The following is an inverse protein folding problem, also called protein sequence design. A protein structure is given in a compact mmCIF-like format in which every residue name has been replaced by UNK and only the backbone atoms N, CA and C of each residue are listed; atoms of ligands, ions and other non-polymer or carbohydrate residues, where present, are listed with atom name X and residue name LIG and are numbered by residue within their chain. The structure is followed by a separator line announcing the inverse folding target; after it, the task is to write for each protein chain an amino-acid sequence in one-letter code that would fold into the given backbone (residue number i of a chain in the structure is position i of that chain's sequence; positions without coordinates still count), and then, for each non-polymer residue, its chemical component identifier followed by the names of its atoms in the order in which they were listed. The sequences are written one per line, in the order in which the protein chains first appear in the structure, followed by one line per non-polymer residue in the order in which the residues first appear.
data_IF_661461725605
#
_entry.id   IF_661461725605
#
_cell.length_a   1.000
_cell.length_b   1.000
_cell.length_c   1.000
_cell.angle_alpha   90.00
_cell.angle_beta   90.00
_cell.angle_gamma   90.00
#
_symmetry.space_group_name_H-M   'P 1'
#
loop_
_entity.id
_entity.type
_entity.pdbx_description
1 polymer ?
#
# COMPACT_ATOMS: atom_id res chain seq x y z
N UNK A 1 -32.79 -35.29 25.98
CA UNK A 1 -31.46 -36.27 24.67
C UNK A 1 -31.20 -35.37 24.46
N UNK A 2 -29.72 -35.41 24.62
CA UNK A 2 -28.69 -34.76 23.52
C UNK A 2 -28.28 -35.39 21.96
N UNK A 3 -29.01 -34.93 21.10
CA UNK A 3 -28.80 -35.33 19.85
C UNK A 3 -27.27 -35.43 19.73
N UNK A 4 -26.45 -36.39 19.37
CA UNK A 4 -25.22 -36.57 18.81
C UNK A 4 -25.19 -35.57 17.83
N UNK A 5 -24.34 -34.23 17.87
CA UNK A 5 -23.69 -33.30 16.78
C UNK A 5 -22.84 -34.41 16.08
N UNK A 6 -23.13 -34.55 14.62
CA UNK A 6 -22.50 -34.93 14.02
C UNK A 6 -20.83 -34.20 13.81
N UNK A 7 -19.74 -35.50 14.50
CA UNK A 7 -18.64 -34.79 14.37
C UNK A 7 -17.72 -34.25 13.24
N UNK A 8 -17.43 -32.89 12.96
CA UNK A 8 -17.24 -32.26 12.07
C UNK A 8 -16.09 -33.01 11.10
N UNK A 9 -15.90 -33.54 10.21
CA UNK A 9 -14.64 -34.03 9.69
C UNK A 9 -13.45 -33.25 9.79
N UNK A 10 -12.35 -33.74 10.65
CA UNK A 10 -11.69 -33.00 10.50
C UNK A 10 -11.02 -32.79 9.46
N UNK A 11 -10.74 -31.35 9.09
CA UNK A 11 -9.84 -31.15 7.78
C UNK A 11 -8.85 -31.61 7.29
N UNK A 12 -8.06 -32.22 6.14
CA UNK A 12 -6.64 -32.38 6.22
C UNK A 12 -5.64 -31.32 6.26
N UNK A 13 -4.29 -31.31 6.64
CA UNK A 13 -3.03 -30.29 6.66
C UNK A 13 -3.76 -29.76 5.17
N UNK A 14 -3.81 -28.28 5.46
CA UNK A 14 -3.77 -27.01 4.46
C UNK A 14 -2.06 -27.40 4.10
N UNK A 15 -2.32 -27.24 2.58
CA UNK A 15 -1.15 -26.92 1.66
C UNK A 15 -1.19 -26.10 0.64
N UNK A 16 -0.50 -24.46 0.52
CA UNK A 16 -1.25 -24.02 -0.34
C UNK A 16 -0.59 -23.81 -1.58
N UNK A 17 -1.19 -24.12 -3.07
CA UNK A 17 -0.25 -23.89 -4.22
C UNK A 17 0.48 -22.78 -4.12
N UNK A 18 2.06 -23.30 -5.24
CA UNK A 18 2.51 -22.25 -5.38
C UNK A 18 2.42 -21.40 -6.54
N UNK A 19 2.42 -20.45 -6.09
CA UNK A 19 1.85 -19.19 -7.19
C UNK A 19 3.31 -17.94 -6.96
N UNK A 20 3.50 -17.18 -8.19
CA UNK A 20 4.08 -16.22 -8.75
C UNK A 20 2.77 -15.04 -8.33
N UNK A 21 2.72 -14.11 -6.83
CA UNK A 21 2.34 -12.97 -6.84
C UNK A 21 2.43 -11.87 -7.50
N UNK A 22 1.89 -11.75 -8.83
CA UNK A 22 2.19 -10.56 -9.18
C UNK A 22 1.13 -9.75 -9.31
N UNK A 23 -0.19 -9.98 -9.05
CA UNK A 23 -1.46 -9.32 -8.09
C UNK A 23 -0.70 -7.38 -7.54
N UNK A 24 -2.38 -6.90 -7.37
CA UNK A 24 -2.01 -5.89 -6.61
C UNK A 24 -1.68 -5.62 -4.73
N UNK A 25 -1.02 -6.79 -4.60
CA UNK A 25 -0.74 -7.15 -3.09
C UNK A 25 -1.78 -8.50 -2.33
N UNK A 26 -1.34 -9.03 -1.41
CA UNK A 26 0.03 -9.51 -1.10
C UNK A 26 0.78 -9.76 -2.40
N UNK A 27 2.05 -9.42 -1.73
CA UNK A 27 3.74 -9.72 -2.45
C UNK A 27 4.02 -10.86 -2.23
N UNK A 28 5.14 -11.18 -3.03
CA UNK A 28 5.82 -12.47 -2.21
C UNK A 28 6.33 -11.87 -0.85
N UNK A 29 6.89 -13.18 0.09
CA UNK A 29 7.26 -13.13 1.14
C UNK A 29 8.49 -13.39 0.94
N UNK A 30 9.75 -12.92 1.63
CA UNK A 30 11.28 -13.56 1.49
C UNK A 30 11.10 -14.79 2.79
N UNK A 31 12.12 -15.75 2.45
CA UNK A 31 11.97 -17.03 2.97
C UNK A 31 12.20 -16.58 4.90
N UNK A 32 13.33 -15.91 4.90
CA UNK A 32 13.92 -15.02 6.33
C UNK A 32 12.67 -14.91 6.79
N UNK A 33 11.33 -14.10 6.33
CA UNK A 33 10.51 -13.28 7.19
C UNK A 33 9.62 -14.67 7.80
N UNK A 34 9.21 -15.29 6.02
CA UNK A 34 8.55 -16.33 6.97
C UNK A 34 8.92 -17.69 8.08
N UNK A 35 10.18 -17.48 8.33
CA UNK A 35 11.37 -18.07 9.38
C UNK A 35 11.02 -17.63 10.58
N UNK A 36 10.91 -15.95 10.47
CA UNK A 36 10.60 -15.29 11.63
C UNK A 36 9.22 -15.12 12.06
N UNK A 37 7.76 -15.74 11.33
CA UNK A 37 6.80 -16.24 11.94
C UNK A 37 6.92 -17.17 12.92
N UNK A 38 7.62 -18.34 12.27
CA UNK A 38 7.66 -19.42 13.18
C UNK A 38 8.25 -19.44 14.54
N UNK A 39 8.88 -18.47 14.71
CA UNK A 39 9.88 -18.21 16.09
C UNK A 39 8.76 -18.44 17.27
N UNK A 40 9.51 -18.76 18.14
CA UNK A 40 9.22 -18.94 19.71
C UNK A 40 8.38 -17.78 20.37
N UNK A 41 7.03 -17.97 20.81
CA UNK A 41 6.14 -16.33 21.25
C UNK A 41 7.49 -16.32 22.96
N UNK A 42 7.53 -14.38 22.60
CA UNK A 42 8.06 -14.09 24.06
C UNK A 42 6.47 -13.59 24.53
N UNK A 43 6.34 -12.92 26.11
CA UNK A 43 5.20 -11.95 25.95
C UNK A 43 5.64 -10.67 25.71
N UNK A 44 4.61 -10.15 25.63
CA UNK A 44 4.44 -8.65 24.59
C UNK A 44 4.75 -7.39 25.63
N UNK A 45 5.06 -7.55 26.98
CA UNK A 45 5.63 -6.68 27.74
C UNK A 45 7.35 -7.36 28.16
N UNK A 46 7.50 -8.33 27.75
CA UNK A 46 8.98 -9.31 27.50
C UNK A 46 9.90 -8.56 27.31
N UNK A 47 11.33 -8.24 28.29
CA UNK A 47 12.28 -6.87 27.76
C UNK A 47 12.57 -7.62 26.39
N UNK A 48 12.71 -8.36 26.31
CA UNK A 48 13.17 -9.13 24.69
C UNK A 48 12.18 -8.57 23.60
N UNK A 49 10.71 -8.62 23.68
CA UNK A 49 9.88 -8.06 23.12
C UNK A 49 9.95 -6.55 22.70
N UNK A 50 10.24 -5.57 24.36
CA UNK A 50 10.65 -4.64 24.38
C UNK A 50 11.50 -3.94 23.19
N UNK A 51 12.39 -4.43 23.64
CA UNK A 51 13.58 -4.15 22.75
C UNK A 51 13.35 -4.20 21.02
N UNK A 52 13.34 -5.22 20.67
CA UNK A 52 12.37 -5.81 19.56
C UNK A 52 11.50 -4.30 18.58
N UNK A 53 10.65 -3.70 19.87
CA UNK A 53 9.95 -3.13 19.40
C UNK A 53 10.56 -1.34 19.08
N UNK A 54 11.44 -1.19 19.80
CA UNK A 54 12.27 -0.02 19.70
C UNK A 54 13.30 -0.28 18.27
N UNK A 55 13.95 -1.62 18.18
CA UNK A 55 14.13 -1.56 16.43
C UNK A 55 13.35 -1.29 15.34
N UNK A 56 11.84 -2.14 15.44
CA UNK A 56 10.69 -1.83 14.63
C UNK A 56 10.54 -0.46 13.97
N UNK A 57 10.65 0.47 15.95
CA UNK A 57 10.23 1.88 15.29
C UNK A 57 11.40 2.46 14.90
N UNK A 58 13.18 2.08 14.93
CA UNK A 58 14.15 2.81 14.16
C UNK A 58 13.85 2.47 12.63
N UNK A 59 13.41 1.32 12.36
CA UNK A 59 13.86 0.69 11.04
C UNK A 59 12.31 1.63 10.30
N UNK A 60 11.27 1.50 10.66
CA UNK A 60 9.94 2.11 10.03
C UNK A 60 10.41 3.53 9.92
N UNK A 61 11.10 4.37 10.71
CA UNK A 61 11.38 5.61 11.01
C UNK A 61 12.64 5.77 9.33
N UNK A 62 13.38 4.86 9.31
CA UNK A 62 14.71 4.43 7.89
C UNK A 62 13.63 4.99 6.96
N UNK A 63 12.14 3.89 6.75
CA UNK A 63 11.48 3.23 5.22
C UNK A 63 10.84 4.91 5.19
N UNK A 64 10.26 5.30 6.41
CA UNK A 64 9.37 6.53 6.08
C UNK A 64 10.09 8.03 5.76
N UNK A 65 11.39 7.71 5.94
CA UNK A 65 12.83 8.98 5.71
C UNK A 65 12.21 10.03 6.87
N UNK A 66 11.94 9.65 7.98
CA UNK A 66 11.36 10.64 9.10
C UNK A 66 12.17 10.45 10.49
N UNK A 67 12.11 11.47 11.11
CA UNK A 67 12.59 11.39 12.36
C UNK A 67 11.04 11.48 13.56
N UNK A 68 10.30 11.27 13.63
CA UNK A 68 9.23 11.54 13.99
C UNK A 68 9.20 10.63 15.48
N UNK A 69 8.70 10.64 16.60
CA UNK A 69 8.91 9.76 17.70
C UNK A 69 7.80 8.69 17.42
N UNK A 70 6.64 9.58 17.38
CA UNK A 70 5.70 8.13 17.16
C UNK A 70 5.58 7.79 15.88
N UNK A 71 6.21 6.77 15.30
CA UNK A 71 6.29 5.77 14.45
C UNK A 71 6.36 4.26 14.28
N UNK A 72 5.23 3.91 14.53
CA UNK A 72 4.65 2.60 14.90
C UNK A 72 4.07 1.51 14.06
N UNK A 73 3.45 0.33 14.37
CA UNK A 73 2.64 -0.30 13.44
C UNK A 73 1.24 -0.56 14.06
N UNK A 74 0.20 0.14 13.74
CA UNK A 74 -1.20 -0.35 14.20
C UNK A 74 -1.26 -1.93 13.88
N UNK A 75 -1.93 -2.75 14.84
CA UNK A 75 -2.35 -3.97 15.10
C UNK A 75 -3.28 -3.95 13.98
N UNK A 76 -3.24 -4.45 12.93
CA UNK A 76 -4.07 -4.75 11.93
C UNK A 76 -4.06 -4.36 10.51
N UNK A 77 -4.33 -4.49 9.13
CA UNK A 77 -4.15 -4.09 8.24
C UNK A 77 -3.87 -2.78 7.32
N UNK A 78 -3.12 -2.11 6.41
CA UNK A 78 -3.69 -0.70 6.07
C UNK A 78 -4.98 0.06 6.06
N UNK A 79 -6.24 -0.94 5.92
CA UNK A 79 -7.34 -0.21 6.65
C UNK A 79 -7.09 0.73 7.70
N UNK A 80 -6.33 -0.52 9.16
CA UNK A 80 -6.68 -0.40 9.86
C UNK A 80 -5.59 1.07 10.38
N UNK A 81 -4.57 1.60 9.61
CA UNK A 81 -3.69 2.29 9.72
C UNK A 81 -4.22 3.78 8.91
N UNK A 82 -5.48 3.36 7.93
CA UNK A 82 -6.25 4.54 7.66
C UNK A 82 -7.00 5.16 8.56
N UNK A 83 -7.90 4.17 9.03
CA UNK A 83 -8.93 4.27 9.90
C UNK A 83 -8.25 5.26 11.63
N UNK A 84 -6.81 4.82 11.92
CA UNK A 84 -6.15 5.01 13.00
C UNK A 84 -5.91 6.61 12.67
N UNK A 85 -5.65 6.88 11.50
CA UNK A 85 -4.92 8.31 11.27
C UNK A 85 -6.27 9.08 11.23
N UNK A 86 -7.51 8.73 10.20
CA UNK A 86 -8.43 9.75 10.32
C UNK A 86 -9.37 9.82 11.70
N UNK A 87 -8.92 9.00 12.95
CA UNK A 87 -9.92 9.20 14.31
C UNK A 87 -9.17 9.96 14.86
N UNK A 88 -7.94 9.91 14.81
CA UNK A 88 -7.32 10.42 15.79
C UNK A 88 -6.88 12.40 14.96
N UNK A 89 -7.36 12.51 13.89
CA UNK A 89 -6.29 13.69 13.65
C UNK A 89 -8.32 14.54 13.33
N UNK A 90 -9.21 13.71 13.22
CA UNK A 90 -10.79 14.48 12.61
C UNK A 90 -11.49 14.10 13.85
N UNK A 91 -12.33 15.27 14.20
CA UNK A 91 -13.24 15.44 14.84
C UNK A 91 -14.64 15.98 14.06
N UNK A 92 -15.95 15.72 14.77
CA UNK A 92 -17.38 15.85 13.99
C UNK A 92 -17.79 17.12 13.88
N UNK A 93 -17.64 17.37 12.79
CA UNK A 93 -17.77 18.66 12.18
C UNK A 93 -16.49 19.23 11.09
N UNK A 94 -15.46 18.88 11.69
CA UNK A 94 -14.22 19.27 10.92
C UNK A 94 -14.34 19.28 8.98
N UNK A 95 -14.23 19.96 8.74
CA UNK A 95 -13.94 20.07 6.97
C UNK A 95 -12.70 19.04 6.59
N UNK A 96 -12.85 18.15 5.96
CA UNK A 96 -11.83 17.62 5.19
C UNK A 96 -11.57 17.29 3.85
N UNK A 97 -10.76 18.10 2.98
CA UNK A 97 -10.50 17.64 1.50
C UNK A 97 -9.91 16.41 1.40
N UNK A 98 -10.31 15.74 0.47
CA UNK A 98 -9.91 14.19 -0.33
C UNK A 98 -9.82 14.20 -1.62
N UNK A 99 -9.00 13.98 -1.84
CA UNK A 99 -8.41 13.78 -2.91
C UNK A 99 -9.07 12.43 -4.24
N UNK A 100 -9.90 12.10 -4.87
CA UNK A 100 -10.46 10.90 -5.58
C UNK A 100 -9.91 10.85 -6.92
N UNK A 101 -8.93 9.72 -7.24
CA UNK A 101 -8.86 9.11 -8.26
C UNK A 101 -8.56 7.72 -8.34
N UNK A 102 -9.51 6.82 -7.78
CA UNK A 102 -9.43 5.83 -7.34
C UNK A 102 -10.64 5.04 -6.71
N UNK A 103 -10.24 3.82 -6.23
CA UNK A 103 -10.74 3.29 -5.06
C UNK A 103 -10.53 4.10 -3.87
N UNK A 104 -9.09 4.22 -3.16
CA UNK A 104 -8.67 4.30 -1.84
C UNK A 104 -9.09 5.29 -1.59
N UNK A 105 -9.06 6.33 -2.65
CA UNK A 105 -9.50 7.64 -2.44
C UNK A 105 -10.54 7.91 -1.99
N UNK A 106 -11.96 7.42 -2.52
CA UNK A 106 -13.40 7.01 -2.21
C UNK A 106 -13.22 6.04 -0.86
N UNK A 107 -12.49 5.34 -0.69
CA UNK A 107 -12.70 4.97 0.81
C UNK A 107 -11.77 5.79 1.85
N UNK A 108 -10.92 6.57 1.87
CA UNK A 108 -10.75 7.54 2.91
C UNK A 108 -11.63 8.53 3.01
N UNK A 109 -12.57 8.78 2.10
CA UNK A 109 -13.25 9.78 1.74
C UNK A 109 -14.78 9.16 2.55
N UNK A 110 -14.80 8.00 2.43
CA UNK A 110 -15.89 7.30 3.23
C UNK A 110 -15.77 7.18 4.18
N UNK A 111 -14.44 7.23 5.10
CA UNK A 111 -13.66 7.08 6.38
C UNK A 111 -13.83 8.19 6.99
N UNK A 112 -13.34 9.09 6.75
CA UNK A 112 -13.44 10.60 6.79
C UNK A 112 -14.89 10.94 7.54
N UNK A 113 -16.10 10.52 6.47
CA UNK A 113 -17.33 10.84 6.86
C UNK A 113 -17.89 10.04 8.00
N UNK A 114 -17.39 9.11 8.37
CA UNK A 114 -18.34 8.13 9.30
C UNK A 114 -17.26 8.21 10.27
N UNK A 115 -16.02 9.19 10.40
CA UNK A 115 -15.49 9.55 11.72
C UNK A 115 -15.98 11.01 11.78
N UNK A 116 -17.14 11.80 11.46
CA UNK A 116 -18.60 12.66 11.30
C UNK A 116 -17.69 13.71 10.51
N UNK A 117 -16.32 13.93 9.99
CA UNK A 117 -16.00 15.33 9.05
C UNK A 117 -16.96 15.54 8.12
N UNK A 118 -17.19 16.82 7.39
CA UNK A 118 -17.47 17.05 6.23
C UNK A 118 -16.83 16.74 5.75
N UNK A 119 -17.23 16.55 4.50
CA UNK A 119 -16.23 16.07 3.17
C UNK A 119 -15.89 16.66 2.30
N UNK A 120 -14.97 17.55 1.69
CA UNK A 120 -14.84 17.92 0.17
C UNK A 120 -14.28 17.38 -0.65
N UNK A 121 -14.74 16.53 -1.70
CA UNK A 121 -13.99 15.61 -2.30
C UNK A 121 -13.13 16.40 -3.61
N UNK A 122 -12.32 16.18 -4.05
CA UNK A 122 -11.35 16.90 -5.47
C UNK A 122 -11.13 15.74 -6.25
N UNK A 123 -12.10 15.35 -6.74
CA UNK A 123 -11.97 14.10 -8.10
C UNK A 123 -11.11 14.47 -9.25
N UNK A 124 -10.36 13.55 -9.64
CA UNK A 124 -9.77 13.66 -10.77
C UNK A 124 -9.91 12.14 -11.89
N UNK A 125 -10.15 12.12 -13.07
CA UNK A 125 -10.61 11.07 -13.71
C UNK A 125 -9.71 9.67 -13.32
N UNK A 126 -10.44 8.74 -13.05
CA UNK A 126 -9.47 7.57 -12.62
C UNK A 126 -8.50 7.27 -14.16
N UNK A 127 -7.18 6.96 -12.93
CA UNK A 127 -5.80 7.18 -14.05
C UNK A 127 -4.68 8.23 -14.01
N UNK A 128 -5.53 9.41 -13.63
CA UNK A 128 -5.00 10.69 -13.39
C UNK A 128 -4.51 10.90 -12.29
N UNK A 129 -3.80 12.21 -12.24
CA UNK A 129 -3.61 12.62 -10.49
C UNK A 129 -4.34 13.97 -10.56
N UNK A 130 -4.64 14.33 -8.88
CA UNK A 130 -5.43 15.05 -8.17
C UNK A 130 -4.12 16.51 -8.66
N UNK A 131 -4.43 17.57 -8.65
CA UNK A 131 -3.43 18.80 -9.26
C UNK A 131 -3.83 19.76 -8.07
N UNK A 132 -2.82 20.17 -7.51
CA UNK A 132 -2.81 21.05 -6.21
C UNK A 132 -3.64 22.14 -6.47
N UNK A 133 -3.65 22.44 -7.78
CA UNK A 133 -4.94 23.67 -8.08
C UNK A 133 -5.89 23.00 -7.51
N UNK A 134 -6.66 22.19 -8.11
CA UNK A 134 -7.60 21.39 -7.71
C UNK A 134 -8.10 21.77 -5.93
N UNK A 135 -7.16 21.14 -5.31
CA UNK A 135 -6.99 21.14 -4.11
C UNK A 135 -6.90 22.85 -3.29
N UNK A 136 -6.30 23.51 -3.29
CA UNK A 136 -6.38 24.77 -3.25
C UNK A 136 -7.68 25.18 -3.66
N UNK A 137 -8.59 25.28 -4.68
CA UNK A 137 -9.42 25.76 -4.98
C UNK A 137 -10.72 24.95 -4.42
N UNK A 138 -10.58 23.79 -3.59
CA UNK A 138 -11.55 23.30 -2.80
C UNK A 138 -10.84 23.64 -1.16
N UNK A 139 -10.14 23.78 -1.10
CA UNK A 139 -9.72 24.94 0.72
C UNK A 139 -10.26 26.07 0.05
N UNK A 140 -10.86 26.74 -0.69
CA UNK A 140 -10.42 27.97 -0.53
C UNK A 140 -12.30 28.42 -0.41
N UNK A 141 -12.99 27.18 -0.32
CA UNK A 141 -14.41 27.00 -0.18
C UNK A 141 -14.42 26.63 1.02
N UNK A 142 -13.86 26.01 2.13
CA UNK A 142 -13.64 25.57 3.45
C UNK A 142 -13.67 27.19 4.15
N UNK A 143 -14.39 27.33 5.50
CA UNK A 143 -14.13 27.98 6.27
C UNK A 143 -13.02 27.50 6.92
N UNK A 144 -12.69 26.43 7.74
CA UNK A 144 -11.54 25.99 8.49
C UNK A 144 -10.94 24.74 8.20
N UNK A 145 -11.19 24.45 7.02
CA UNK A 145 -9.87 23.23 6.98
C UNK A 145 -9.02 22.60 7.79
N UNK A 146 -9.45 21.42 8.15
CA UNK A 146 -8.65 20.72 9.28
C UNK A 146 -7.82 19.72 9.37
N UNK A 147 -8.05 18.88 7.52
CA UNK A 147 -7.15 17.95 7.01
C UNK A 147 -7.34 18.14 5.29
N UNK A 148 -6.13 17.98 4.70
CA UNK A 148 -6.06 17.46 3.28
C UNK A 148 -5.26 16.34 3.41
N UNK A 149 -6.20 15.17 2.58
CA UNK A 149 -5.97 13.39 2.54
C UNK A 149 -5.70 13.42 0.80
N UNK A 150 -4.32 12.56 0.55
CA UNK A 150 -4.03 12.17 -0.69
C UNK A 150 -3.63 10.89 -0.60
N UNK A 151 -4.02 9.88 -1.74
CA UNK A 151 -3.65 8.68 -2.15
C UNK A 151 -2.25 8.94 -2.75
N UNK A 152 -0.75 8.68 -2.02
CA UNK A 152 0.32 8.68 -3.00
C UNK A 152 0.55 8.03 -3.85
N UNK A 153 0.18 6.83 -3.76
CA UNK A 153 0.07 5.62 -4.53
C UNK A 153 -0.91 4.48 -4.50
N UNK A 154 -2.68 5.04 -5.75
CA UNK A 154 -3.59 4.86 -6.36
C UNK A 154 -3.45 3.20 -6.88
N UNK A 155 -3.42 2.06 -6.00
CA UNK A 155 -3.20 0.53 -6.85
C UNK A 155 -4.30 0.68 -7.65
N UNK A 156 -5.70 0.77 -7.39
CA UNK A 156 -6.93 0.51 -8.18
C UNK A 156 -6.53 1.32 -9.18
N UNK A 157 -6.23 2.37 -10.07
CA UNK A 157 -5.12 2.91 -11.15
C UNK A 157 -3.87 3.19 -11.58
N UNK A 158 -2.95 2.69 -11.33
CA UNK A 158 -1.87 2.40 -11.11
C UNK A 158 -1.37 4.40 -11.18
N UNK A 159 -2.04 5.08 -10.68
CA UNK A 159 -1.50 6.79 -10.56
C UNK A 159 -0.32 6.98 -9.37
N UNK A 160 0.58 7.34 -9.76
CA UNK A 160 1.31 7.90 -8.52
C UNK A 160 1.03 9.37 -8.48
N UNK A 161 0.53 9.63 -7.75
CA UNK A 161 0.33 10.91 -6.93
C UNK A 161 1.43 11.92 -6.38
N UNK A 162 1.95 13.59 -7.05
CA UNK A 162 2.84 14.32 -6.44
C UNK A 162 2.15 14.55 -5.50
N UNK A 163 3.24 14.85 -4.22
CA UNK A 163 2.50 15.28 -3.23
C UNK A 163 3.14 16.60 -2.71
N UNK A 164 4.40 17.13 -2.86
CA UNK A 164 4.61 18.67 -2.43
C UNK A 164 4.08 19.98 -2.43
N UNK A 165 3.51 20.09 -3.51
CA UNK A 165 2.88 20.91 -3.63
C UNK A 165 1.28 20.82 -3.07
N UNK A 166 0.61 19.69 -3.36
CA UNK A 166 -0.73 19.55 -2.55
C UNK A 166 -0.28 20.08 -1.34
N UNK A 167 1.08 19.09 -0.63
CA UNK A 167 1.18 19.93 1.29
C UNK A 167 1.00 21.15 1.38
N UNK A 168 2.29 22.04 0.20
CA UNK A 168 2.40 23.66 0.07
C UNK A 168 0.95 23.87 0.40
N UNK A 169 0.72 24.05 -0.05
CA UNK A 169 -0.79 24.20 -0.33
C UNK A 169 -1.94 24.15 0.92
N UNK A 170 -2.38 22.65 1.58
CA UNK A 170 -2.76 22.56 2.43
C UNK A 170 -1.95 23.33 3.69
N UNK A 171 -0.53 23.64 3.94
CA UNK A 171 0.17 24.77 5.22
C UNK A 171 -0.59 26.04 4.96
N UNK A 172 -0.18 26.13 3.42
CA UNK A 172 -1.09 27.33 3.50
C UNK A 172 -2.67 28.48 3.73
N UNK A 173 -2.82 27.05 3.99
CA UNK A 173 -4.17 27.10 4.49
C UNK A 173 -4.87 26.34 5.58
N UNK A 174 -3.42 26.02 6.59
CA UNK A 174 -3.51 26.02 8.23
C UNK A 174 -4.17 24.43 8.36
N UNK A 175 -4.39 23.40 7.42
CA UNK A 175 -4.74 22.38 7.53
C UNK A 175 -3.70 21.28 7.45
N UNK A 176 -3.73 20.58 7.99
CA UNK A 176 -2.63 19.12 7.93
C UNK A 176 -3.10 18.24 7.01
N UNK A 177 -1.58 17.73 6.63
CA UNK A 177 -1.61 16.65 5.52
C UNK A 177 -1.91 15.11 5.70
N UNK A 178 -2.60 14.43 5.12
CA UNK A 178 -2.44 12.63 5.60
C UNK A 178 -2.32 12.37 4.58
N UNK A 179 -1.56 11.22 4.13
CA UNK A 179 -0.84 10.26 2.72
C UNK A 179 -0.84 8.87 3.21
N UNK A 180 -1.81 8.36 1.94
CA UNK A 180 -1.89 6.80 2.14
C UNK A 180 -0.63 6.53 1.52
N UNK A 181 0.61 5.48 1.72
CA UNK A 181 1.83 4.93 1.50
C UNK A 181 1.52 3.74 1.65
N UNK A 182 0.06 3.16 1.40
CA UNK A 182 0.16 1.96 1.90
C UNK A 182 0.74 1.05 0.38
N UNK A 183 1.31 1.37 -0.66
CA UNK A 183 1.53 0.54 -1.70
C UNK A 183 3.10 1.34 -2.48
N UNK A 184 3.46 2.80 -1.64
CA UNK A 184 4.48 2.82 -2.64
C UNK A 184 5.68 2.87 -0.88
N UNK A 185 5.33 2.85 0.26
CA UNK A 185 6.32 2.87 1.14
C UNK A 185 7.07 1.19 1.12
N UNK A 186 8.72 1.52 1.13
CA UNK A 186 9.76 0.66 0.17
C UNK A 186 9.71 0.59 -0.91
N UNK A 187 9.02 0.79 -1.82
CA UNK A 187 9.01 0.62 -3.12
C UNK A 187 9.47 1.87 -4.37
N UNK A 188 9.05 3.09 -3.41
CA UNK A 188 9.40 4.62 -4.16
C UNK A 188 9.75 5.53 -2.90
N UNK A 189 10.23 6.65 -3.33
CA UNK A 189 10.56 7.54 -2.43
C UNK A 189 8.87 7.59 -1.52
N UNK A 190 9.29 8.08 0.14
CA UNK A 190 8.28 8.77 0.35
C UNK A 190 9.26 9.10 1.75
N UNK A 191 9.32 10.44 1.71
CA UNK A 191 10.14 11.39 2.03
C UNK A 191 9.09 12.72 3.56
N UNK A 192 8.95 12.30 4.31
CA UNK A 192 7.85 12.34 5.01
C UNK A 192 8.38 13.64 5.76
N UNK A 193 9.70 13.71 6.28
CA UNK A 193 10.25 14.91 6.78
C UNK A 193 11.03 15.78 5.34
N UNK A 194 11.18 15.90 4.58
CA UNK A 194 11.49 16.40 3.46
C UNK A 194 10.24 17.15 2.72
N UNK A 195 9.37 16.52 2.68
CA UNK A 195 7.81 16.90 2.02
C UNK A 195 6.97 17.82 3.23
N UNK A 196 7.68 17.62 4.63
CA UNK A 196 6.44 17.64 5.77
C UNK A 196 5.11 16.80 5.68
N UNK A 197 5.18 16.12 5.90
CA UNK A 197 4.02 15.30 6.19
C UNK A 197 3.52 15.44 7.24
N UNK A 198 2.30 15.81 7.77
CA UNK A 198 2.28 15.47 9.17
C UNK A 198 1.58 14.07 9.40
N UNK A 199 1.11 13.20 8.74
CA UNK A 199 0.51 11.93 9.04
C UNK A 199 0.52 11.20 7.73
N UNK A 200 1.19 9.84 7.98
CA UNK A 200 0.96 8.91 6.62
C UNK A 200 0.96 7.61 7.60
N UNK A 201 0.14 7.05 6.23
CA UNK A 201 -0.04 5.37 6.94
C UNK A 201 0.22 4.71 5.71
N UNK A 202 0.63 3.03 6.05
CA UNK A 202 1.10 1.74 5.17
C UNK A 202 0.43 0.70 5.52
N UNK A 203 0.43 -0.17 4.90
CA UNK A 203 0.46 -1.86 4.77
C UNK A 203 1.40 -2.40 4.69
N UNK A 204 1.56 -3.86 5.64
CA UNK A 204 2.78 -4.65 5.51
C UNK A 204 2.99 -5.42 4.17
N UNK A 205 2.22 -5.82 3.85
CA UNK A 205 1.93 -6.81 2.29
C UNK A 205 2.11 -5.78 1.00
N UNK A 206 2.40 -4.74 0.98
CA UNK A 206 2.74 -4.55 -0.06
C UNK A 206 4.73 -4.52 -0.71
N UNK A 207 5.31 -3.34 -0.72
CA UNK A 207 6.74 -3.62 -1.04
C UNK A 207 7.56 -3.47 0.06
N UNK A 208 7.04 -3.41 1.27
CA UNK A 208 7.44 -4.26 2.83
C UNK A 208 7.74 -5.58 2.35
N UNK A 209 6.78 -6.45 2.06
CA UNK A 209 6.95 -8.21 1.45
C UNK A 209 6.96 -8.74 3.03
N UNK A 210 5.92 -8.21 4.09
CA UNK A 210 5.86 -9.01 5.08
C UNK A 210 4.28 -9.13 5.05
N UNK A 211 3.87 -10.26 5.17
CA UNK A 211 2.45 -10.98 5.38
C UNK A 211 1.67 -9.91 5.97
N UNK A 212 0.34 -10.00 5.40
CA UNK A 212 -0.72 -8.69 6.03
C UNK A 212 -1.05 -8.85 7.37
N UNK A 213 -1.11 -7.90 8.25
CA UNK A 213 -1.67 -7.77 9.61
C UNK A 213 -1.16 -6.74 10.57
N UNK A 214 0.12 -5.93 10.35
CA UNK A 214 0.24 -5.03 10.32
C UNK A 214 -0.08 -3.83 9.49
N UNK A 215 0.10 -2.50 9.71
CA UNK A 215 -0.57 -1.12 9.66
C UNK A 215 0.84 -0.19 10.00
N UNK A 216 1.90 0.14 9.30
CA UNK A 216 3.44 0.84 10.02
C UNK A 216 2.53 2.33 9.57
N UNK A 217 2.45 3.48 10.69
CA UNK A 217 1.85 4.87 11.00
C UNK A 217 2.88 5.73 10.87
N UNK A 218 3.00 7.03 10.88
CA UNK A 218 3.80 8.28 11.44
C UNK A 218 3.48 9.48 11.33
N UNK A 219 3.59 9.99 12.63
CA UNK A 219 2.73 11.53 12.82
C UNK A 219 3.79 12.42 13.12
N UNK A 220 3.84 13.53 12.49
CA UNK A 220 4.70 14.65 13.11
C UNK A 220 4.44 15.20 13.70
N UNK A 221 5.18 16.60 14.45
CA UNK A 221 4.51 17.59 15.06
C UNK A 221 3.41 18.26 15.38
N UNK A 222 3.04 18.52 13.93
CA UNK A 222 1.61 19.10 13.76
C UNK A 222 0.50 18.55 14.23
N UNK A 223 1.04 17.09 13.60
CA UNK A 223 -0.23 16.08 13.75
C UNK A 223 -0.27 15.42 15.39
N UNK A 224 0.66 15.42 16.03
CA UNK A 224 0.73 15.38 17.25
C UNK A 224 0.16 16.42 18.20
N UNK A 225 0.76 17.58 17.97
CA UNK A 225 0.07 18.76 18.78
C UNK A 225 -1.90 18.91 18.18
N UNK A 226 -2.02 18.69 17.17
CA UNK A 226 -3.40 18.34 17.02
C UNK A 226 -4.35 17.61 17.41
N UNK A 227 -3.27 15.93 17.44
CA UNK A 227 -4.24 14.90 18.64
C UNK A 227 -4.01 15.51 19.87
N UNK A 228 -3.01 16.07 20.49
CA UNK A 228 -3.20 16.62 21.94
C UNK A 228 -4.39 17.93 21.96
N UNK A 229 -4.81 18.26 21.39
CA UNK A 229 -5.57 20.06 21.35
C UNK A 229 -7.40 19.56 21.16
N UNK A 230 -7.84 18.07 20.62
CA UNK A 230 -8.51 17.52 20.64
C UNK A 230 -9.91 17.98 21.83
N UNK A 231 -10.46 18.43 21.59
CA UNK A 231 -11.99 18.63 22.23
C UNK A 231 -12.59 17.17 22.89
N UNK A 232 -12.75 16.20 21.92
CA UNK A 232 -13.59 15.22 21.88
C UNK A 232 -12.43 13.40 22.13
N UNK A 233 -12.83 13.04 22.68
CA UNK A 233 -12.16 11.64 22.90
C UNK A 233 -11.87 11.02 21.05
N UNK A 234 -11.27 10.35 21.11
CA UNK A 234 -10.96 9.19 19.93
C UNK A 234 -11.68 8.59 19.66
N UNK A 235 -12.88 8.46 17.92
CA UNK A 235 -13.77 7.65 18.75
C UNK A 235 -13.76 5.94 18.28
N UNK A 236 -12.58 5.52 18.33
CA UNK A 236 -12.18 4.36 18.61
C UNK A 236 -11.27 3.91 19.59
N UNK A 237 -11.46 3.38 20.76
CA UNK A 237 -10.78 3.18 21.79
C UNK A 237 -9.39 2.17 21.21
N UNK A 238 -9.68 1.59 20.42
CA UNK A 238 -8.64 0.78 20.07
C UNK A 238 -7.28 1.41 19.35
N UNK A 239 -7.65 2.46 18.64
CA UNK A 239 -7.14 2.78 17.62
C UNK A 239 -6.72 4.35 18.05
N UNK A 240 -7.25 4.78 19.60
CA UNK A 240 -6.40 6.30 20.25
C UNK A 240 -4.93 6.15 20.38
N UNK A 241 -4.16 6.91 19.83
CA UNK A 241 -2.77 6.95 20.01
C UNK A 241 -2.83 7.90 21.30
N UNK A 242 -3.32 8.52 21.67
CA UNK A 242 -2.60 8.61 23.10
C UNK A 242 -2.58 7.15 24.15
N UNK A 243 -3.17 6.19 23.69
CA UNK A 243 -3.35 5.25 24.63
C UNK A 243 -1.94 4.38 24.10
N UNK A 244 -1.99 4.20 22.77
CA UNK A 244 -0.89 3.46 22.01
C UNK A 244 0.12 4.00 22.05
N UNK A 245 0.38 5.15 22.29
CA UNK A 245 1.58 6.08 22.26
C UNK A 245 2.40 5.70 23.75
N UNK A 246 1.58 5.70 24.84
CA UNK A 246 2.04 4.84 25.99
C UNK A 246 2.46 3.28 26.01
N UNK A 247 1.53 2.72 25.05
CA UNK A 247 2.40 1.24 25.01
C UNK A 247 3.45 1.37 24.06
N UNK A 248 3.96 1.74 23.38
CA UNK A 248 4.98 1.85 22.59
C UNK A 248 5.79 2.44 22.60
N UNK A 249 5.46 3.55 24.21
CA UNK A 249 6.37 4.39 24.18
C UNK A 249 7.43 3.95 25.51
N UNK A 250 8.12 5.13 26.46
CA UNK A 250 8.59 4.08 27.57
C UNK A 250 7.95 3.79 28.41
N UNK A 251 6.11 4.22 28.83
CA UNK A 251 5.61 4.16 30.18
C UNK A 251 5.58 2.23 29.70
N UNK A 252 5.84 2.17 28.84
CA UNK A 252 4.76 0.24 28.53
C UNK A 252 3.53 0.13 29.09
N UNK A 253 2.93 1.14 29.10
CA UNK A 253 1.71 0.43 29.82
C UNK A 253 0.65 -0.22 28.24
N UNK A 254 0.08 -1.81 29.08
CA UNK A 254 -0.23 -2.68 28.45
C UNK A 254 -1.66 -1.85 27.55
N UNK A 255 -1.88 -2.13 26.47
CA UNK A 255 -3.56 -1.68 25.40
C UNK A 255 -3.98 -3.15 24.91
N UNK A 256 -3.50 -3.13 24.25
CA UNK A 256 -3.53 -5.14 23.43
C UNK A 256 -2.66 -5.75 23.57
N UNK A 257 -2.68 -6.97 23.24
CA UNK A 257 -1.42 -8.03 23.17
C UNK A 257 -1.17 -8.04 21.92
N UNK A 258 -0.32 -7.65 21.68
CA UNK A 258 0.16 -7.25 20.33
C UNK A 258 0.53 -8.65 19.76
N UNK A 259 0.07 -8.64 18.22
CA UNK A 259 0.52 -9.65 17.69
C UNK A 259 2.08 -10.03 17.02
N UNK A 260 2.56 -10.91 17.97
CA UNK A 260 4.44 -10.93 18.25
C UNK A 260 4.42 -11.24 17.26
N UNK A 261 4.69 -12.56 16.17
CA UNK A 261 4.83 -12.97 15.19
C UNK A 261 4.79 -12.38 13.75
N UNK A 262 4.03 -11.39 14.01
CA UNK A 262 3.74 -10.82 13.11
C UNK A 262 4.45 -9.40 12.95
N UNK A 263 5.45 -8.73 14.42
CA UNK A 263 6.21 -7.92 14.51
C UNK A 263 7.17 -8.83 14.41
N UNK A 264 7.83 -9.65 14.70
CA UNK A 264 8.61 -10.60 14.35
C UNK A 264 8.86 -10.43 12.87
N UNK A 265 8.22 -10.73 11.92
CA UNK A 265 7.77 -10.72 10.73
C UNK A 265 8.49 -9.23 9.71
N UNK A 266 7.76 -8.35 10.67
CA UNK A 266 8.12 -6.77 10.03
C UNK A 266 9.72 -6.38 10.32
N UNK A 267 9.90 -7.24 11.37
CA UNK A 267 11.24 -6.52 11.98
C UNK A 267 12.27 -7.30 10.66
N UNK A 268 12.17 -8.16 10.77
CA UNK A 268 13.42 -8.88 9.14
C UNK A 268 12.51 -8.56 7.92
N UNK A 269 11.56 -8.34 7.94
CA UNK A 269 11.39 -7.38 6.12
C UNK A 269 11.99 -6.17 6.53
N UNK A 270 11.83 -5.53 7.37
CA UNK A 270 12.55 -4.36 7.80
C UNK A 270 13.74 -4.17 7.70
N UNK A 271 14.25 -5.22 7.84
CA UNK A 271 15.82 -5.38 7.92
C UNK A 271 16.42 -5.82 6.58
N UNK A 272 15.66 -6.61 5.59
CA UNK A 272 15.78 -7.01 4.19
C UNK A 272 15.81 -5.34 3.46
N UNK A 273 14.71 -4.72 4.16
CA UNK A 273 14.95 -3.30 3.07
C UNK A 273 16.03 -2.04 3.65
N UNK A 274 16.32 -2.27 4.65
CA UNK A 274 17.76 -1.39 4.85
C UNK A 274 18.59 -2.24 4.57
N UNK A 275 18.77 -3.63 4.15
CA UNK A 275 19.92 -4.69 3.68
C UNK A 275 20.34 -4.33 2.28
N UNK A 276 19.14 -4.06 1.69
CA UNK A 276 18.98 -3.80 0.32
C UNK A 276 19.81 -1.98 0.35
N UNK A 277 19.16 -1.06 0.93
CA UNK A 277 19.19 0.24 0.82
C UNK A 277 18.03 0.84 0.19
N UNK A 278 17.34 1.91 0.43
CA UNK A 278 15.99 2.61 0.09
C UNK A 278 16.68 3.11 -1.58
N UNK A 279 17.65 3.58 -2.12
CA UNK A 279 17.81 4.14 -3.37
C UNK A 279 18.42 2.83 -4.61
N UNK A 280 18.85 1.61 -3.81
CA UNK A 280 18.93 0.25 -4.67
C UNK A 280 17.52 -0.07 -4.85
N UNK A 281 16.89 -0.30 -3.99
CA UNK A 281 15.59 -0.95 -3.72
C UNK A 281 14.83 -0.12 -5.07
N UNK A 282 14.27 1.11 -4.94
CA UNK A 282 13.77 2.07 -5.81
C UNK A 282 14.23 1.90 -7.31
N UNK A 283 15.47 1.98 -7.92
CA UNK A 283 16.27 1.20 -8.65
C UNK A 283 15.75 0.40 -9.34
N UNK A 284 15.63 -0.61 -8.46
CA UNK A 284 15.29 -2.32 -9.06
C UNK A 284 13.60 -2.66 -9.25
N UNK A 285 12.88 -1.64 -8.54
CA UNK A 285 11.48 -1.50 -8.78
C UNK A 285 11.37 -0.57 -10.55
N UNK A 286 12.31 0.54 -10.17
CA UNK A 286 12.09 1.18 -11.01
C UNK A 286 12.48 0.39 -12.71
N UNK A 287 13.10 -0.25 -12.64
CA UNK A 287 14.05 -1.07 -13.65
C UNK A 287 12.95 -1.67 -14.01
N UNK A 288 12.46 -2.46 -13.19
CA UNK A 288 11.67 -3.83 -13.73
C UNK A 288 10.34 -3.57 -14.16
N UNK A 289 9.74 -2.44 -13.74
CA UNK A 289 8.69 -1.63 -14.31
C UNK A 289 9.11 -1.03 -15.58
N UNK A 290 10.41 -0.54 -16.28
CA UNK A 290 10.63 -0.23 -17.62
C UNK A 290 10.43 -1.36 -18.43
N UNK A 291 10.98 -2.23 -17.77
CA UNK A 291 11.35 -3.89 -18.52
C UNK A 291 9.84 -4.30 -19.01
N UNK A 292 9.17 -4.22 -17.75
CA UNK A 292 7.32 -4.61 -18.34
C UNK A 292 6.54 -4.10 -18.44
N UNK A 293 7.16 -2.89 -19.11
CA UNK A 293 6.22 -1.38 -19.57
C UNK A 293 6.68 -1.87 -21.34
N UNK A 294 8.30 -1.96 -21.24
CA UNK A 294 8.89 -2.41 -22.77
C UNK A 294 8.10 -3.54 -23.42
N UNK A 295 7.76 -4.31 -22.50
CA UNK A 295 7.28 -5.69 -23.17
C UNK A 295 5.87 -5.59 -23.53
N UNK A 296 4.87 -4.93 -22.15
CA UNK A 296 3.63 -4.79 -23.01
C UNK A 296 3.59 -4.18 -23.76
N UNK A 297 3.97 -2.53 -23.99
CA UNK A 297 3.79 -2.06 -25.31
C UNK A 297 4.18 -2.90 -26.53
N UNK A 298 5.41 -3.44 -26.71
CA UNK A 298 5.32 -4.46 -27.42
C UNK A 298 4.80 -5.42 -28.51
N UNK A 299 3.10 -5.15 -27.41
CA UNK A 299 2.49 -6.19 -27.26
C UNK A 299 0.98 -5.67 -27.97
N UNK A 300 1.05 -4.25 -27.82
CA UNK A 300 0.34 -3.49 -28.72
C UNK A 300 -0.62 -2.56 -27.03
N UNK A 301 -0.24 -3.04 -26.08
CA UNK A 301 -1.05 -3.29 -24.82
C UNK A 301 -0.04 -1.51 -23.92
N UNK A 302 -1.09 -0.85 -23.52
CA UNK A 302 -1.05 0.56 -22.66
C UNK A 302 -1.32 0.03 -21.62
N UNK A 303 -0.80 1.63 -20.76
CA UNK A 303 -1.38 1.80 -19.07
C UNK A 303 -2.50 2.69 -18.75
N UNK A 304 -2.91 2.86 -17.86
CA UNK A 304 -4.35 3.04 -18.13
C UNK A 304 -4.21 4.48 -17.30
N UNK A 305 -2.82 4.50 -16.31
CA UNK A 305 -2.54 5.45 -15.94
C UNK A 305 -1.73 6.77 -16.75
N UNK A 306 -1.67 7.94 -16.13
CA UNK A 306 -1.26 8.96 -17.42
C UNK A 306 0.01 9.46 -17.56
N UNK A 307 0.71 9.33 -18.71
CA UNK A 307 2.25 9.45 -18.55
C UNK A 307 2.46 10.48 -17.68
N UNK A 308 4.35 10.20 -17.32
CA UNK A 308 4.73 10.62 -16.20
C UNK A 308 3.95 10.80 -14.74
N UNK A 309 2.89 9.78 -14.54
CA UNK A 309 2.63 9.79 -12.98
C UNK A 309 2.57 7.89 -12.88
N UNK A 310 2.73 7.44 -13.24
CA UNK A 310 2.57 5.66 -13.43
C UNK A 310 4.45 5.10 -12.61
N UNK A 311 2.99 4.25 -11.23
CA UNK A 311 3.32 3.57 -10.42
C UNK A 311 4.41 2.62 -11.05
N UNK A 312 5.55 2.44 -10.30
CA UNK A 312 6.97 1.60 -11.04
C UNK A 312 6.03 0.10 -9.70
N UNK A 313 5.73 -0.14 -9.11
CA UNK A 313 5.29 -1.16 -8.12
C UNK A 313 4.03 -1.66 -8.67
N UNK A 314 3.06 -0.94 -9.21
CA UNK A 314 1.83 -1.34 -9.86
C UNK A 314 1.13 -0.41 -10.94
N UNK A 315 1.22 -1.17 -11.93
CA UNK A 315 0.92 -1.30 -13.55
C UNK A 315 -0.70 -2.00 -13.90
N UNK A 316 -1.76 -0.78 -13.96
CA UNK A 316 -2.99 -0.82 -14.25
C UNK A 316 -3.13 -1.16 -16.29
N UNK A 317 -2.74 -2.44 -16.69
CA UNK A 317 -2.84 -2.40 -18.37
C UNK A 317 -4.05 -2.57 -18.27
N UNK A 318 -4.31 -1.85 -19.82
CA UNK A 318 -5.65 -1.77 -20.85
C UNK A 318 -5.63 -3.17 -21.20
N UNK A 319 -6.71 -3.73 -21.23
CA UNK A 319 -7.53 -4.96 -21.98
C UNK A 319 -7.78 -4.72 -23.17
N UNK A 320 -7.20 -4.99 -24.10
CA UNK A 320 -7.17 -4.60 -25.29
C UNK A 320 -9.16 -5.26 -26.07
N UNK A 321 -9.48 -4.54 -27.30
CA UNK A 321 -10.78 -5.54 -27.55
C UNK A 321 -10.46 -6.26 -28.13
N UNK A 322 -11.70 -7.18 -27.93
CA UNK A 322 -11.98 -8.10 -27.80
C UNK A 322 -11.16 -9.67 -27.13
N UNK A 323 -10.70 -9.33 -26.33
CA UNK A 323 -9.71 -10.14 -25.28
C UNK A 323 -11.07 -9.44 -23.96
N UNK A 324 -11.18 -11.23 -23.51
CA UNK A 324 -11.73 -11.27 -22.36
C UNK A 324 -10.66 -11.34 -21.20
N UNK A 325 -10.60 -10.14 -19.99
CA UNK A 325 -9.77 -10.04 -19.48
C UNK A 325 -9.77 -11.24 -18.04
N UNK A 326 -10.86 -11.67 -17.92
CA UNK A 326 -11.26 -12.62 -16.52
C UNK A 326 -10.36 -13.71 -17.38
N UNK A 327 -10.65 -14.33 -18.30
CA UNK A 327 -9.83 -15.34 -19.49
C UNK A 327 -8.62 -15.30 -19.04
N UNK A 328 -7.82 -14.16 -19.71
CA UNK A 328 -6.55 -14.07 -19.30
C UNK A 328 -5.88 -14.45 -17.51
N UNK A 329 -6.69 -13.53 -17.11
CA UNK A 329 -6.30 -14.06 -15.45
C UNK A 329 -6.28 -15.77 -14.96
N UNK A 330 -7.55 -16.20 -15.21
CA UNK A 330 -7.47 -17.68 -15.39
C UNK A 330 -6.60 -18.38 -15.88
N UNK A 331 -6.29 -18.43 -16.91
CA UNK A 331 -5.28 -18.77 -17.83
C UNK A 331 -3.85 -18.95 -17.47
N UNK A 332 -3.48 -17.38 -17.01
CA UNK A 332 -2.10 -17.15 -16.10
C UNK A 332 -2.25 -18.04 -15.10
N UNK A 333 -3.22 -17.88 -14.08
CA UNK A 333 -3.35 -18.49 -12.65
C UNK A 333 -3.22 -20.04 -12.78
N UNK A 334 -3.43 -20.69 -13.79
CA UNK A 334 -4.15 -21.93 -14.18
C UNK A 334 -3.17 -22.73 -14.82
N UNK A 335 -2.47 -22.78 -15.83
CA UNK A 335 -1.41 -23.05 -16.88
C UNK A 335 -0.10 -22.41 -16.27
N UNK A 336 0.22 -21.53 -15.54
CA UNK A 336 0.98 -20.80 -14.67
C UNK A 336 1.50 -20.27 -13.56
N UNK A 337 0.92 -20.91 -13.35
CA UNK A 337 0.76 -20.23 -11.51
C UNK A 337 0.78 -18.82 -11.51
N UNK A 338 0.70 -18.19 -12.16
CA UNK A 338 1.02 -16.46 -11.71
C UNK A 338 -0.68 -15.95 -11.61
N UNK A 339 0.31 -15.36 -10.38
CA UNK A 339 -1.38 -14.44 -10.07
C UNK A 339 -1.37 -12.94 -10.34
N UNK A 340 -2.46 -12.08 -11.26
CA UNK A 340 -2.67 -11.25 -11.60
C UNK A 340 -4.08 -10.77 -10.65
N UNK A 341 -4.04 -9.09 -10.97
CA UNK A 341 -5.20 -8.42 -10.29
C UNK A 341 -6.06 -8.10 -11.37
N UNK A 342 -7.15 -8.46 -11.26
CA UNK A 342 -8.26 -7.51 -11.98
C UNK A 342 -8.75 -6.32 -12.12
N UNK A 343 -9.58 -4.84 -12.85
CA UNK A 343 -9.63 -3.81 -12.34
C UNK A 343 -11.09 -3.72 -11.88
N UNK A 344 -10.94 -2.57 -10.81
CA UNK A 344 -12.10 -1.93 -9.79
C UNK A 344 -12.86 -1.07 -10.10
N UNK A 345 -14.32 -1.03 -9.45
CA UNK A 345 -14.54 0.35 -9.99
C UNK A 345 -15.49 0.45 -11.26
N UNK A 346 -15.08 1.33 -12.32
CA UNK A 346 -15.48 2.06 -13.35
C UNK A 346 -14.23 1.23 -14.41
N UNK A 347 -12.74 0.54 -13.74
CA UNK A 347 -12.19 -0.16 -14.39
C UNK A 347 -12.26 -2.19 -14.68
N UNK A 348 -13.33 -2.40 -13.64
CA UNK A 348 -13.62 -3.75 -13.81
C UNK A 348 -14.03 -4.47 -15.12
N UNK A 349 -13.44 -5.32 -15.45
CA UNK A 349 -13.36 -5.92 -16.86
C UNK A 349 -12.69 -5.11 -17.73
N UNK A 350 -12.01 -4.09 -17.79
CA UNK A 350 -11.48 -3.63 -18.94
C UNK A 350 -9.74 -3.02 -18.35
N UNK A 351 -9.17 -3.33 -17.32
CA UNK A 351 -7.41 -3.45 -16.82
C UNK A 351 -6.89 -4.93 -15.99
N UNK A 352 -6.03 -5.10 -16.43
CA UNK A 352 -5.19 -6.45 -15.36
C UNK A 352 -3.94 -5.47 -14.26
N UNK A 353 -4.64 -6.08 -13.08
CA UNK A 353 -3.62 -5.30 -11.98
C UNK A 353 -2.00 -6.19 -12.32
N UNK A 354 -1.26 -5.34 -12.53
CA UNK A 354 -0.04 -6.36 -11.98
C UNK A 354 0.66 -5.53 -11.48
N UNK A 355 1.15 -6.45 -10.49
CA UNK A 355 2.12 -6.04 -9.17
C UNK A 355 3.81 -6.07 -9.14
N UNK A 356 4.24 -5.11 -9.05
CA UNK A 356 6.18 -5.30 -9.40
C UNK A 356 6.35 -4.98 -7.91
N UNK A 357 5.82 -5.54 -6.43
CA UNK A 357 5.78 -4.90 -5.05
C UNK A 357 7.07 -5.91 -4.34
N UNK A 358 8.10 -5.08 -3.48
CA UNK A 358 8.69 -5.72 -3.08
C UNK A 358 9.81 -7.03 -3.61
N UNK A 359 9.64 -8.13 -2.89
CA UNK A 359 9.91 -9.46 -3.08
C UNK A 359 9.65 -9.95 -4.70
N UNK A 360 8.66 -9.18 -4.64
CA UNK A 360 7.95 -9.67 -6.46
C UNK A 360 8.14 -9.06 -7.22
N UNK A 361 9.54 -7.68 -7.35
CA UNK A 361 10.04 -6.74 -7.80
C UNK A 361 11.24 -7.74 -8.70
N UNK A 362 11.11 -8.46 -9.42
CA UNK A 362 12.40 -9.45 -9.75
C UNK A 362 12.17 -9.41 -11.27
N UNK A 363 13.35 -9.08 -11.64
CA UNK A 363 13.82 -9.59 -13.43
C UNK A 363 13.33 -11.08 -13.84
N UNK A 364 13.28 -12.01 -13.27
CA UNK A 364 12.76 -13.21 -13.39
C UNK A 364 11.36 -13.39 -13.40
N UNK A 365 10.51 -12.44 -12.73
CA UNK A 365 8.71 -12.48 -12.45
C UNK A 365 8.73 -11.62 -13.76
N UNK A 366 9.27 -10.58 -14.21
CA UNK A 366 8.68 -9.74 -15.24
C UNK A 366 8.65 -10.70 -16.30
N UNK A 367 10.13 -11.77 -16.27
CA UNK A 367 10.22 -12.82 -17.78
C UNK A 367 9.52 -13.48 -17.73
N UNK A 368 8.79 -14.04 -16.86
CA UNK A 368 8.04 -15.27 -16.60
C UNK A 368 6.67 -15.38 -17.32
N UNK A 369 6.36 -13.35 -16.62
CA UNK A 369 4.97 -12.78 -17.14
C UNK A 369 4.71 -12.66 -18.39
N UNK A 370 5.69 -11.86 -19.21
CA UNK A 370 5.49 -11.80 -20.17
C UNK A 370 5.96 -13.03 -21.37
N UNK A 371 6.39 -13.90 -20.85
CA UNK A 371 6.05 -14.93 -21.35
C UNK A 371 4.53 -15.49 -21.54
N UNK A 372 4.23 -16.04 -20.31
CA UNK A 372 2.85 -16.32 -20.25
C UNK A 372 1.88 -15.81 -20.75
N UNK A 373 2.08 -14.50 -20.86
CA UNK A 373 0.80 -13.20 -20.77
C UNK A 373 0.83 -12.97 -22.51
N UNK A 374 2.22 -13.35 -23.58
CA UNK A 374 2.36 -13.79 -25.01
C UNK A 374 1.53 -15.13 -25.12
N UNK A 375 1.64 -16.26 -24.87
CA UNK A 375 1.06 -17.17 -24.91
C UNK A 375 -0.86 -16.99 -24.77
N UNK A 376 -1.05 -16.26 -23.07
CA UNK A 376 -2.34 -16.29 -23.54
C UNK A 376 -3.09 -15.52 -24.64
N UNK A 377 -2.81 -14.52 -24.54
CA UNK A 377 -3.06 -13.57 -25.56
C UNK A 377 -3.62 -14.37 -26.87
N UNK A 378 -2.32 -15.19 -27.50
CA UNK A 378 -2.28 -15.90 -28.28
C UNK A 378 -3.55 -17.13 -28.61
N UNK A 379 -3.69 -17.69 -27.33
CA UNK A 379 -5.17 -18.56 -27.27
C UNK A 379 -5.96 -17.68 -27.30
N UNK A 380 -6.09 -16.28 -26.71
CA UNK A 380 -7.32 -15.29 -27.57
C UNK A 380 -7.94 -14.96 -28.69
N UNK A 381 -6.80 -15.94 -29.43
CA UNK A 381 -6.58 -15.17 -31.52
C UNK A 381 -5.79 -13.95 -31.62
N UNK A 382 -5.16 -13.08 -30.60
CA UNK A 382 -4.28 -12.29 -30.88
C UNK A 382 -3.05 -12.65 -31.37
N UNK A 383 -2.80 -12.28 -32.87
CA UNK A 383 -2.15 -12.07 -33.51
C UNK A 383 -0.01 -12.03 -32.67
N UNK A 384 0.32 -12.24 -31.77
CA UNK A 384 1.64 -11.90 -31.23
C UNK A 384 2.65 -13.31 -31.75
N UNK A 385 3.82 -12.28 -32.47
CA UNK A 385 4.64 -13.08 -32.35
C UNK A 385 5.83 -13.61 -31.00
N UNK A 386 6.20 -14.84 -31.23
CA UNK A 386 6.82 -15.30 -29.86
C UNK A 386 8.15 -14.93 -29.47
N UNK A 387 8.26 -14.38 -28.30
CA UNK A 387 9.51 -13.69 -28.01
C UNK A 387 9.65 -12.48 -27.77
N UNK A 388 8.52 -11.31 -28.52
CA UNK A 388 8.38 -9.61 -28.81
C UNK A 388 8.56 -9.23 -27.52
N UNK A 389 7.61 -9.82 -26.11
CA UNK A 389 7.58 -9.05 -25.26
C UNK A 389 8.85 -9.06 -24.42
N UNK A 390 9.32 -10.58 -24.63
CA UNK A 390 10.63 -10.53 -24.01
C UNK A 390 11.95 -10.14 -24.36
N UNK A 391 12.50 -9.91 -25.66
CA UNK A 391 13.14 -9.14 -26.81
C UNK A 391 12.94 -7.92 -26.45
N UNK A 392 11.75 -7.41 -26.06
CA UNK A 392 11.93 -6.02 -25.52
C UNK A 392 11.88 -5.63 -24.14
N UNK A 393 11.95 -6.30 -23.16
CA UNK A 393 12.19 -6.16 -21.77
C UNK A 393 13.58 -6.60 -21.67
N UNK A 394 14.23 -7.59 -22.64
CA UNK A 394 16.11 -7.50 -22.46
C UNK A 394 16.79 -6.16 -22.89
N UNK A 395 16.07 -5.60 -24.01
CA UNK A 395 16.55 -4.30 -24.41
C UNK A 395 16.85 -3.75 -23.17
N UNK A 396 15.56 -3.76 -22.39
CA UNK A 396 15.87 -2.76 -21.01
C UNK A 396 16.78 -3.13 -20.00
N UNK A 397 16.87 -4.69 -19.90
CA UNK A 397 18.11 -5.07 -18.62
C UNK A 397 19.00 -5.34 -18.89
N UNK A 398 19.25 -4.86 -20.55
CA UNK A 398 20.74 -4.33 -20.88
C UNK A 398 21.54 -2.93 -20.89
N UNK A 399 20.48 -2.19 -20.99
CA UNK A 399 20.48 -0.88 -21.06
C UNK A 399 21.74 -0.10 -19.82
#
# INVERSE_FOLDING_TARGET
MYTSAAVATIPGAFVPPARLLLGPGPSEVHPRVLAALALPLVGHLDPAFVGMMEEVKGLLRLVFQTTNPLTIPISGTGSAGMEACVVNLVEPGDEVVVGVNGVFGTRLAEVATRAGASVVRVEAPWGNVVRAEQVEAALKNCRRPKLVALIHAETSTGAWQPLPDAIRVAHEHGALFLTDCVTSLGGAPVEIDAWEVDAAYSGTQKCLSCPPGLSPITFGPRAIEALRARKTPVQSWYFDLTLLEKYWGEERVYHHTAPISMNYALREALRLVAEEGLPARFARHALNHRALVAGLESLGLSLAAEAGHRLPMLNAVTTPDGVDEARIRSRLLGAHGIEIGGGLGPMKGRVWRIGLMGESSRRSHVIALLAALEEALRAEGRRVAPGTALAAAQTVYAA
#
